data_IF_444878463258
#
_entry.id   IF_444878463258
#
_cell.length_a   1.000
_cell.length_b   1.000
_cell.length_c   1.000
_cell.angle_alpha   90.00
_cell.angle_beta   90.00
_cell.angle_gamma   90.00
#
_symmetry.space_group_name_H-M   'P 1'
#
loop_
_entity.id
_entity.type
_entity.pdbx_description
1 polymer ?
#
# COMPACT_ATOMS: atom_id res chain seq x y z
N UNK A 1 1.49 16.30 -14.87
CA UNK A 1 1.17 17.55 -13.84
C UNK A 1 1.94 17.70 -12.75
N UNK A 2 3.17 18.80 -12.79
CA UNK A 2 3.73 18.91 -11.42
C UNK A 2 3.35 19.59 -10.41
N UNK A 3 3.88 18.88 -9.47
CA UNK A 3 3.50 19.36 -7.96
C UNK A 3 3.34 20.84 -7.79
N UNK A 4 2.48 21.57 -7.77
CA UNK A 4 2.24 22.81 -6.69
C UNK A 4 3.65 23.52 -6.30
N UNK A 5 4.52 24.08 -6.84
CA UNK A 5 5.56 24.44 -6.35
C UNK A 5 5.20 25.17 -4.52
N UNK A 6 5.90 24.32 -3.61
CA UNK A 6 5.64 24.28 -2.14
C UNK A 6 4.38 23.56 -1.29
N UNK A 7 3.94 22.03 -2.13
CA UNK A 7 3.20 21.23 -1.58
C UNK A 7 3.75 20.20 -1.73
N UNK A 8 4.25 20.01 0.39
CA UNK A 8 5.27 18.68 0.60
C UNK A 8 4.29 17.48 0.38
N UNK A 9 4.68 16.30 0.03
CA UNK A 9 3.98 15.38 -0.17
C UNK A 9 3.46 14.79 0.86
N UNK A 10 2.07 13.87 0.35
CA UNK A 10 1.03 13.34 1.43
C UNK A 10 0.91 12.24 0.93
N UNK A 11 1.35 11.58 1.52
CA UNK A 11 1.07 10.17 2.16
C UNK A 11 -0.22 9.88 2.58
N UNK A 12 -0.79 8.36 1.98
CA UNK A 12 -2.10 8.02 2.60
C UNK A 12 -1.94 6.66 3.20
N UNK A 13 -2.15 5.84 4.10
CA UNK A 13 -2.20 4.50 3.99
C UNK A 13 -3.69 4.34 4.58
N UNK A 14 -4.16 3.25 3.70
CA UNK A 14 -5.46 2.81 3.25
C UNK A 14 -5.13 1.72 3.75
N UNK A 15 -6.00 1.57 5.36
CA UNK A 15 -5.84 -0.11 5.80
C UNK A 15 -6.91 0.48 7.31
N UNK A 16 -8.15 -0.72 7.30
CA UNK A 16 -8.58 -0.95 8.31
C UNK A 16 -7.68 -0.90 10.11
N UNK A 17 -6.85 -1.76 9.53
CA UNK A 17 -5.86 -1.63 10.60
C UNK A 17 -4.90 -0.47 11.00
N UNK A 18 -5.16 -0.02 12.17
CA UNK A 18 -4.42 1.11 12.65
C UNK A 18 -2.69 1.06 13.48
N UNK A 19 -2.89 -0.32 13.62
CA UNK A 19 -1.18 -0.23 13.94
C UNK A 19 -0.56 -0.95 13.24
N UNK A 20 -0.89 -1.48 11.94
CA UNK A 20 -0.35 -1.84 10.94
C UNK A 20 0.11 0.14 10.49
N UNK A 21 -0.62 0.51 10.22
CA UNK A 21 -0.66 1.69 9.56
C UNK A 21 0.49 2.71 10.37
N UNK A 22 0.85 2.47 11.46
CA UNK A 22 1.55 2.76 12.46
C UNK A 22 3.16 2.46 12.19
N UNK A 23 2.88 1.19 12.38
CA UNK A 23 4.20 0.19 12.02
C UNK A 23 4.66 1.12 10.65
N UNK A 24 3.74 1.34 9.47
CA UNK A 24 4.20 1.28 8.18
C UNK A 24 4.89 2.72 8.47
N UNK A 25 4.35 3.56 8.99
CA UNK A 25 4.75 4.75 9.00
C UNK A 25 6.37 5.24 9.95
N UNK A 26 6.74 3.78 10.81
CA UNK A 26 7.88 4.06 11.68
C UNK A 26 8.80 2.89 10.65
N UNK A 27 8.10 2.07 9.79
CA UNK A 27 9.23 1.65 8.48
C UNK A 27 9.86 2.65 7.78
N UNK A 28 8.84 3.50 7.61
CA UNK A 28 9.21 4.62 6.18
C UNK A 28 10.12 5.43 7.12
N UNK A 29 10.15 6.26 8.14
CA UNK A 29 10.88 6.89 8.74
C UNK A 29 12.48 6.33 8.63
N UNK A 30 12.81 4.91 8.75
CA UNK A 30 14.04 4.17 9.15
C UNK A 30 14.27 4.45 7.90
N UNK A 31 14.03 3.45 6.90
CA UNK A 31 14.54 3.33 5.31
C UNK A 31 14.63 4.58 5.03
N UNK A 32 13.90 5.84 5.22
CA UNK A 32 14.44 7.29 4.40
C UNK A 32 15.51 7.68 5.40
N UNK A 33 15.88 7.64 6.53
CA UNK A 33 16.60 8.15 7.04
C UNK A 33 16.31 9.64 7.53
N UNK A 34 14.60 9.85 7.37
CA UNK A 34 14.05 10.63 7.78
C UNK A 34 13.39 11.23 9.38
N UNK A 35 13.72 11.10 9.99
CA UNK A 35 13.30 11.79 11.68
C UNK A 35 11.90 12.12 11.57
N UNK A 36 10.89 11.57 12.51
CA UNK A 36 9.90 11.98 13.07
C UNK A 36 9.42 13.93 13.62
N UNK A 37 9.04 14.62 12.87
CA UNK A 37 9.40 15.93 13.49
C UNK A 37 8.00 15.83 14.32
N UNK A 38 6.60 15.32 14.33
CA UNK A 38 5.23 15.75 14.96
C UNK A 38 4.53 13.78 14.74
N UNK A 39 4.49 13.33 15.72
CA UNK A 39 3.40 12.19 15.67
C UNK A 39 2.41 12.45 16.45
N UNK A 40 1.33 11.93 16.02
CA UNK A 40 -0.25 11.82 16.66
C UNK A 40 -0.73 10.57 16.38
N UNK A 41 -0.75 9.94 17.63
CA UNK A 41 -1.48 8.34 17.84
C UNK A 41 -2.82 8.79 18.90
N UNK A 42 -4.08 8.53 17.68
CA UNK A 42 -5.60 8.58 18.76
C UNK A 42 -6.27 7.39 17.90
N UNK A 43 -7.45 7.19 18.83
CA UNK A 43 -8.48 6.09 18.26
C UNK A 43 -8.97 6.30 16.73
N UNK A 44 -9.12 7.86 16.40
CA UNK A 44 -9.70 7.71 15.45
C UNK A 44 -8.85 8.62 14.54
N UNK A 45 -7.38 8.64 14.82
CA UNK A 45 -6.47 9.23 14.25
C UNK A 45 -5.50 9.18 14.46
N UNK A 46 -4.62 8.70 13.07
CA UNK A 46 -3.09 8.45 13.29
C UNK A 46 -2.08 9.34 11.83
N UNK A 47 -1.37 10.37 12.19
CA UNK A 47 -0.16 10.57 11.45
C UNK A 47 1.00 11.43 11.65
N UNK A 48 1.79 11.66 10.95
CA UNK A 48 3.47 11.61 11.81
C UNK A 48 3.58 12.83 9.99
N UNK A 49 4.06 13.63 10.95
CA UNK A 49 5.12 14.97 9.48
C UNK A 49 6.52 15.01 10.17
N UNK A 50 7.35 13.83 8.94
CA UNK A 50 9.20 14.11 8.94
C UNK A 50 9.50 15.14 8.98
N UNK A 51 10.50 15.37 9.35
CA UNK A 51 11.49 16.71 9.11
C UNK A 51 11.56 17.12 7.87
N UNK A 52 11.44 16.66 7.05
CA UNK A 52 11.35 17.52 5.57
C UNK A 52 10.20 18.49 5.10
N UNK A 53 8.97 17.62 6.01
CA UNK A 53 7.65 18.24 5.73
C UNK A 53 6.56 17.19 4.98
N UNK A 54 7.08 16.24 4.76
CA UNK A 54 6.49 15.14 4.46
C UNK A 54 5.25 14.07 5.10
N UNK A 55 4.39 13.94 4.79
CA UNK A 55 3.27 13.94 5.60
C UNK A 55 2.43 12.47 5.39
N UNK A 56 2.57 11.89 6.20
CA UNK A 56 1.61 10.51 6.55
C UNK A 56 0.82 10.41 7.16
N UNK A 57 -0.37 9.61 6.90
CA UNK A 57 -1.59 9.81 7.87
C UNK A 57 -2.22 8.39 7.34
N UNK A 58 -2.67 7.67 8.00
CA UNK A 58 -3.96 7.12 8.46
C UNK A 58 -5.03 6.82 7.89
N UNK A 59 -5.77 6.11 7.43
CA UNK A 59 -6.84 6.62 6.61
C UNK A 59 -8.06 5.31 6.45
N UNK A 60 -8.93 5.10 7.41
CA UNK A 60 -9.74 4.29 7.06
C UNK A 60 -10.88 3.97 5.66
N UNK A 61 -10.33 2.91 5.10
CA UNK A 61 -10.84 2.60 3.97
C UNK A 61 -12.30 2.46 3.94
N UNK A 62 -13.32 3.35 3.99
CA UNK A 62 -14.70 3.92 4.22
C UNK A 62 -15.30 4.78 2.74
N UNK A 63 -16.58 5.15 2.98
CA UNK A 63 -16.77 6.11 2.42
C UNK A 63 -16.63 6.87 3.07
N UNK A 64 -16.06 7.75 4.08
CA UNK A 64 -15.63 8.88 4.77
C UNK A 64 -14.71 9.23 4.24
N UNK A 65 -13.86 8.24 3.67
CA UNK A 65 -12.93 8.74 3.20
C UNK A 65 -12.75 9.61 2.01
N UNK A 66 -13.91 9.72 1.49
CA UNK A 66 -13.74 10.21 -0.14
C UNK A 66 -13.59 11.80 -0.18
N UNK A 67 -13.22 12.63 0.74
CA UNK A 67 -13.11 14.16 0.73
C UNK A 67 -11.45 14.04 1.25
N UNK A 68 -10.98 12.94 0.90
CA UNK A 68 -9.39 12.81 1.58
C UNK A 68 -8.31 12.87 0.14
N UNK A 69 -7.41 13.64 0.06
CA UNK A 69 -6.56 13.58 -0.67
C UNK A 69 -5.05 13.52 -0.31
N UNK A 70 -4.24 12.64 -1.38
CA UNK A 70 -3.11 12.38 -1.38
C UNK A 70 -2.35 12.38 -2.23
N UNK A 71 -0.58 12.72 -2.62
CA UNK A 71 0.06 12.13 -3.25
C UNK A 71 0.32 10.94 -4.02
N UNK A 72 0.38 10.04 -2.71
CA UNK A 72 0.85 8.37 -2.95
C UNK A 72 -0.13 7.82 -1.89
N UNK A 73 -0.58 6.65 -2.58
CA UNK A 73 -1.35 5.99 -1.95
C UNK A 73 -0.74 4.89 -1.27
N UNK A 74 -0.68 4.01 -0.37
CA UNK A 74 0.00 2.71 0.08
C UNK A 74 -1.66 2.18 0.86
N UNK A 75 -1.77 1.17 -0.21
CA UNK A 75 -3.23 0.35 -0.22
C UNK A 75 -2.79 -0.63 0.54
N UNK A 76 -3.40 -1.35 1.69
CA UNK A 76 -3.18 -2.43 1.97
C UNK A 76 -4.81 -3.45 1.35
N UNK A 77 -3.98 -4.47 0.53
CA UNK A 77 -4.44 -5.74 -0.08
C UNK A 77 -5.82 -6.23 0.81
N UNK A 78 -5.37 -6.45 2.15
CA UNK A 78 -5.61 -7.47 3.26
C UNK A 78 -7.22 -6.66 3.48
N UNK A 79 -7.43 -5.02 3.60
CA UNK A 79 -7.90 -4.77 4.55
C UNK A 79 -9.62 -3.66 3.76
N UNK A 80 -8.29 -3.26 2.69
CA UNK A 80 -9.23 -2.51 1.59
C UNK A 80 -10.16 -2.85 0.52
N UNK A 81 -11.74 -3.03 0.68
CA UNK A 81 -12.25 -3.92 -0.27
C UNK A 81 -11.66 -3.75 -1.71
N UNK A 82 -12.61 -4.36 -2.71
CA UNK A 82 -12.40 -4.23 -4.09
C UNK A 82 -13.30 -2.95 -4.75
N UNK A 83 -14.53 -3.02 -3.83
CA UNK A 83 -15.56 -2.02 -4.35
C UNK A 83 -14.67 -0.40 -3.80
N UNK A 84 -14.20 -0.44 -2.54
CA UNK A 84 -13.82 0.62 -2.31
C UNK A 84 -12.24 1.43 -3.04
N UNK A 85 -11.82 0.96 -3.99
CA UNK A 85 -10.52 0.34 -4.61
C UNK A 85 -10.80 1.28 -5.98
N UNK A 86 -11.72 0.90 -6.62
CA UNK A 86 -12.24 1.08 -7.66
C UNK A 86 -13.25 2.25 -7.63
N UNK A 87 -13.99 2.68 -6.49
CA UNK A 87 -14.78 3.68 -6.81
C UNK A 87 -14.02 4.68 -5.74
N UNK A 88 -12.94 4.95 -5.42
CA UNK A 88 -12.92 5.84 -4.02
C UNK A 88 -11.22 6.16 -4.67
N UNK A 89 -10.52 5.33 -4.98
CA UNK A 89 -8.94 5.27 -5.10
C UNK A 89 -9.01 6.52 -5.81
N UNK A 90 -9.62 6.25 -7.29
CA UNK A 90 -9.08 7.33 -8.24
C UNK A 90 -9.75 8.62 -8.00
N UNK A 91 -10.10 8.66 -7.27
CA UNK A 91 -10.80 10.65 -6.95
C UNK A 91 -9.62 10.76 -5.70
N UNK A 92 -9.16 9.53 -5.12
CA UNK A 92 -8.59 10.72 -3.98
C UNK A 92 -7.16 10.64 -3.95
N UNK A 93 -6.53 10.06 -4.95
CA UNK A 93 -4.84 10.01 -5.16
C UNK A 93 -5.00 11.28 -6.39
N UNK A 94 -4.50 12.15 -6.39
CA UNK A 94 -4.42 13.80 -6.83
C UNK A 94 -3.65 13.48 -8.40
N UNK A 95 -2.67 12.40 -8.74
CA UNK A 95 -2.24 12.35 -9.84
C UNK A 95 -2.56 11.05 -10.57
N UNK A 96 -2.53 11.43 -11.70
CA UNK A 96 -3.17 9.93 -12.52
C UNK A 96 -2.18 9.13 -13.09
N UNK A 97 -1.02 8.94 -12.58
CA UNK A 97 0.20 8.19 -12.97
C UNK A 97 0.07 6.76 -11.54
N UNK A 98 -0.89 5.75 -11.99
CA UNK A 98 -0.78 4.58 -10.73
C UNK A 98 0.41 4.17 -10.66
N UNK A 99 1.43 3.74 -11.43
CA UNK A 99 2.81 3.27 -11.29
C UNK A 99 3.50 4.01 -10.39
N UNK A 100 3.31 5.27 -10.28
CA UNK A 100 4.29 6.23 -9.28
C UNK A 100 3.30 6.44 -8.39
N UNK A 101 1.77 6.34 -8.37
CA UNK A 101 1.28 7.04 -6.83
C UNK A 101 0.68 5.44 -5.87
N UNK A 102 0.67 4.60 -6.53
CA UNK A 102 0.36 3.69 -5.55
C UNK A 102 1.79 2.69 -5.03
N UNK A 103 1.38 2.52 -3.32
CA UNK A 103 2.22 1.14 -3.10
C UNK A 103 1.25 0.10 -2.55
N UNK A 104 1.15 -1.19 -2.82
CA UNK A 104 0.63 -2.24 -1.67
C UNK A 104 1.14 -2.87 -1.13
N UNK A 105 1.11 -2.81 -0.22
CA UNK A 105 0.86 -3.60 0.90
C UNK A 105 0.34 -4.94 1.73
N UNK A 106 0.29 -5.33 2.31
CA UNK A 106 -0.70 -6.61 2.47
C UNK A 106 -0.30 -6.94 4.31
N UNK A 107 -1.55 -6.50 5.05
CA UNK A 107 -1.30 -6.42 6.57
C UNK A 107 -1.20 -7.78 6.73
N UNK A 108 -2.10 -8.70 6.58
CA UNK A 108 -1.95 -10.30 7.01
C UNK A 108 -0.66 -11.18 6.69
N UNK A 109 0.06 -10.23 5.56
CA UNK A 109 1.85 -11.16 5.64
C UNK A 109 2.42 -10.95 6.53
N UNK A 110 2.76 -11.81 8.30
CA UNK A 110 3.68 -11.55 8.32
C UNK A 110 4.44 -12.69 8.42
N UNK A 111 5.50 -12.63 9.58
CA UNK A 111 6.29 -14.47 9.09
C UNK A 111 5.97 -15.20 9.44
N UNK A 112 4.66 -15.16 10.48
CA UNK A 112 3.97 -16.32 10.79
C UNK A 112 2.42 -16.87 10.14
N UNK A 113 2.77 -15.93 9.02
CA UNK A 113 1.50 -15.89 8.50
C UNK A 113 1.03 -17.30 7.68
N UNK A 114 0.01 -17.79 7.39
CA UNK A 114 -0.70 -19.10 6.66
C UNK A 114 -0.18 -18.30 5.63
N UNK A 115 0.29 -19.63 4.23
CA UNK A 115 0.36 -19.56 2.54
C UNK A 115 -1.14 -18.54 2.35
N UNK A 116 -1.07 -18.20 1.43
CA UNK A 116 -2.49 -17.90 0.95
C UNK A 116 -3.22 -18.64 0.30
N UNK A 117 -4.48 -18.74 0.86
CA UNK A 117 -5.48 -19.56 -0.48
C UNK A 117 -5.82 -19.14 -1.58
N UNK A 118 -6.40 -19.91 -2.63
CA UNK A 118 -6.54 -19.43 -3.92
C UNK A 118 -7.64 -18.53 -3.90
N UNK A 119 -8.85 -17.87 -2.64
CA UNK A 119 -9.49 -17.34 -3.11
C UNK A 119 -8.93 -15.67 -2.48
N UNK A 120 -7.76 -16.35 -1.25
CA UNK A 120 -7.13 -14.71 -1.30
C UNK A 120 -6.08 -14.34 -2.45
N UNK A 121 -5.40 -15.10 -2.65
CA UNK A 121 -4.60 -14.88 -3.96
C UNK A 121 -5.54 -14.25 -5.08
N UNK A 122 -6.60 -14.39 -5.49
CA UNK A 122 -7.30 -13.50 -6.56
C UNK A 122 -7.90 -12.43 -6.02
N UNK A 123 -8.54 -12.67 -4.73
CA UNK A 123 -9.02 -11.32 -3.98
C UNK A 123 -7.78 -10.10 -4.58
N UNK A 124 -6.24 -10.51 -3.66
CA UNK A 124 -5.27 -9.96 -4.42
C UNK A 124 -5.05 -9.10 -5.11
N UNK A 125 -4.75 -9.80 -6.17
CA UNK A 125 -4.82 -10.01 -7.88
C UNK A 125 -5.50 -8.91 -8.66
N UNK A 126 -7.19 -8.98 -8.19
CA UNK A 126 -8.33 -8.34 -8.59
C UNK A 126 -7.91 -7.14 -8.22
N UNK A 127 -7.72 -6.95 -6.81
CA UNK A 127 -7.24 -5.32 -6.33
C UNK A 127 -6.25 -5.03 -6.51
N UNK A 128 -4.92 -5.30 -7.14
CA UNK A 128 -3.84 -4.56 -8.10
C UNK A 128 -4.24 -4.42 -9.40
N UNK A 129 -4.92 -5.28 -9.83
CA UNK A 129 -5.65 -5.14 -11.35
C UNK A 129 -6.58 -3.73 -11.57
N UNK A 130 -7.57 -4.14 -10.81
CA UNK A 130 -8.03 -2.18 -10.54
C UNK A 130 -7.29 -1.37 -10.39
N UNK A 131 -6.26 -1.51 -10.30
CA UNK A 131 -5.80 0.07 -9.64
C UNK A 131 -4.54 0.42 -11.12
N UNK A 132 -4.07 -0.61 -11.53
CA UNK A 132 -2.27 -0.42 -12.18
C UNK A 132 -3.37 -0.98 -13.87
N UNK A 133 -4.50 -1.30 -13.60
CA UNK A 133 -5.12 -2.26 -15.18
C UNK A 133 -4.35 -3.48 -15.52
N UNK A 134 -4.55 -3.56 -17.12
CA UNK A 134 -3.52 -4.78 -17.35
C UNK A 134 -2.18 -5.09 -16.28
N UNK A 135 -1.70 -6.27 -15.98
CA UNK A 135 -0.82 -7.13 -15.54
C UNK A 135 0.11 -7.44 -16.27
N UNK A 136 1.77 -6.92 -16.49
CA UNK A 136 2.09 -7.35 -18.13
C UNK A 136 3.17 -9.01 -17.63
N UNK A 137 3.60 -8.72 -16.26
CA UNK A 137 4.24 -9.56 -15.97
C UNK A 137 4.23 -10.29 -14.42
N UNK A 138 4.31 -11.79 -14.59
CA UNK A 138 4.31 -12.57 -13.23
C UNK A 138 5.26 -12.92 -13.22
N UNK A 139 6.50 -13.02 -12.19
CA UNK A 139 7.42 -13.34 -11.68
C UNK A 139 7.23 -14.40 -10.12
N UNK A 140 8.14 -15.31 -10.22
CA UNK A 140 8.09 -16.35 -9.00
C UNK A 140 10.10 -15.84 -8.48
N UNK A 141 10.08 -15.37 -7.57
CA UNK A 141 11.48 -15.58 -6.84
C UNK A 141 12.28 -16.70 -5.96
N UNK A 142 13.12 -17.66 -6.62
CA UNK A 142 13.70 -18.43 -5.71
C UNK A 142 13.16 -19.99 -6.31
N UNK A 143 12.90 -19.99 -7.64
CA UNK A 143 12.18 -21.67 -7.85
C UNK A 143 13.55 -22.62 -7.72
N UNK A 144 14.17 -23.24 -6.84
CA UNK A 144 14.98 -23.99 -6.81
C UNK A 144 14.24 -25.26 -5.65
N UNK A 145 13.81 -26.05 -6.64
CA UNK A 145 13.33 -27.80 -6.34
C UNK A 145 12.16 -27.83 -5.73
N UNK A 146 10.94 -27.91 -5.87
CA UNK A 146 9.87 -28.44 -5.00
C UNK A 146 8.57 -27.90 -5.04
N UNK A 147 7.15 -28.46 -4.09
CA UNK A 147 6.28 -27.42 -3.76
C UNK A 147 6.68 -26.30 -2.72
N UNK A 148 6.72 -25.36 -3.46
CA UNK A 148 6.83 -24.54 -2.64
C UNK A 148 5.50 -23.19 -1.85
N UNK A 149 5.53 -22.86 -1.17
CA UNK A 149 4.20 -22.47 0.14
C UNK A 149 4.39 -20.90 -0.75
N UNK A 150 3.48 -20.26 -1.32
CA UNK A 150 2.97 -18.74 -1.44
C UNK A 150 3.09 -17.94 -0.33
N UNK A 151 3.84 -17.16 0.59
CA UNK A 151 3.67 -16.64 1.38
C UNK A 151 3.87 -15.12 0.90
N UNK A 152 4.52 -14.30 0.04
CA UNK A 152 3.84 -13.04 -0.34
C UNK A 152 4.49 -12.66 -1.49
N UNK A 153 3.73 -11.79 -1.76
CA UNK A 153 3.22 -11.09 -3.14
C UNK A 153 4.20 -9.74 -3.04
N UNK A 154 5.02 -9.35 -3.97
CA UNK A 154 5.45 -8.32 -4.29
C UNK A 154 4.53 -7.57 -5.44
N UNK A 155 4.74 -6.36 -5.99
CA UNK A 155 4.04 -5.46 -6.58
C UNK A 155 4.96 -4.34 -7.26
N UNK A 156 5.80 -4.92 -8.17
CA UNK A 156 6.35 -3.14 -9.03
C UNK A 156 5.03 -2.78 -9.31
N UNK A 157 4.99 -1.52 -9.12
CA UNK A 157 3.42 -0.74 -10.19
C UNK A 157 4.13 -0.42 -11.43
N UNK A 158 5.30 0.08 -11.31
CA UNK A 158 5.83 0.61 -12.54
C UNK A 158 6.50 0.05 -14.03
N UNK A 159 6.68 -1.83 -13.39
CA UNK A 159 6.96 -2.75 -14.41
C UNK A 159 5.35 -2.91 -14.59
N UNK A 160 4.47 -3.11 -13.79
CA UNK A 160 3.46 -3.61 -14.31
C UNK A 160 3.55 -5.11 -13.73
N UNK A 161 4.50 -5.27 -12.95
CA UNK A 161 5.37 -6.94 -12.61
C UNK A 161 4.82 -7.31 -10.97
N UNK A 162 3.84 -8.24 -11.06
CA UNK A 162 3.88 -9.14 -9.66
C UNK A 162 4.79 -10.11 -9.67
N UNK A 163 5.73 -9.98 -8.32
CA UNK A 163 6.20 -11.18 -8.29
C UNK A 163 5.80 -12.17 -6.64
N UNK A 164 6.22 -13.52 -6.52
CA UNK A 164 5.38 -14.08 -5.37
C UNK A 164 6.96 -14.86 -5.27
N UNK A 165 6.89 -14.22 -3.96
CA UNK A 165 8.26 -14.97 -3.03
C UNK A 165 7.40 -16.07 -2.25
N UNK A 166 8.31 -17.07 -2.14
CA UNK A 166 7.87 -18.44 -1.49
C UNK A 166 9.13 -18.87 -0.33
N UNK A 167 8.59 -19.77 0.61
CA UNK A 167 9.37 -20.15 1.71
C UNK A 167 9.59 -21.40 1.41
N UNK A 168 10.90 -21.44 1.48
CA UNK A 168 11.60 -22.93 1.26
C UNK A 168 11.15 -24.16 2.47
#
# INVERSE_FOLDING_TARGET
MALLKGVKPQYAIFTADREFADYEIDAYARSHNCPIAKRVKSTNDSFAIMKDGTKYKWVKPTDSSRGYKCSTGIIDLATCSLEFIREWIPYICLYAEPEKNYVFVDSSNTKDSKPYDLHTLIDRLQKIEAILGNVEKLGFSDMEYGWQRLTYLSVNAKEKEITFDTDC
#
